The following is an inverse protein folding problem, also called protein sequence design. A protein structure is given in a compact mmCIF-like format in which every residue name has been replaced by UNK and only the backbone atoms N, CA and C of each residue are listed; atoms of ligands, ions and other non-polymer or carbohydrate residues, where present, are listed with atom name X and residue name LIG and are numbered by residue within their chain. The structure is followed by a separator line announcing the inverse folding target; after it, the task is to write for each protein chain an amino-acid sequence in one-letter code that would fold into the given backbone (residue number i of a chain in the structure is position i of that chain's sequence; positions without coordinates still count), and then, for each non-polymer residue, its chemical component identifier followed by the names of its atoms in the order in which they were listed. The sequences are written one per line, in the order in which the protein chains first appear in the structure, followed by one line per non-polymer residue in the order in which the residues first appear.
data_IF_079770593867
#
_entry.id   IF_079770593867
#
_cell.length_a   1.000
_cell.length_b   1.000
_cell.length_c   1.000
_cell.angle_alpha   90.00
_cell.angle_beta   90.00
_cell.angle_gamma   90.00
#
_symmetry.space_group_name_H-M   'P 1'
#
loop_
_entity.id
_entity.type
_entity.pdbx_description
1 polymer ?
#
# COMPACT_ATOMS: atom_id res chain seq x y z
N UNK A 1 33.55 4.13 -1.57
CA UNK A 1 32.49 4.35 -0.80
C UNK A 1 32.48 2.48 0.29
N UNK A 2 32.62 3.10 1.82
CA UNK A 2 32.75 1.36 1.96
C UNK A 2 31.42 0.42 1.95
N UNK A 3 31.33 -0.95 1.58
CA UNK A 3 30.34 -1.59 1.61
C UNK A 3 28.99 -1.18 2.61
N UNK A 4 29.42 -0.97 3.80
CA UNK A 4 28.64 -0.40 4.93
C UNK A 4 27.89 1.13 4.66
N UNK A 5 28.83 2.17 4.35
CA UNK A 5 28.08 3.27 3.55
C UNK A 5 27.11 2.86 2.53
N UNK A 6 27.40 2.06 1.85
CA UNK A 6 26.31 1.71 0.43
C UNK A 6 25.10 1.55 1.07
N UNK A 7 25.14 -0.06 1.80
CA UNK A 7 23.51 -0.50 2.78
C UNK A 7 23.09 0.94 3.55
N UNK A 8 23.89 1.45 3.73
CA UNK A 8 22.84 2.85 4.76
C UNK A 8 22.51 3.64 3.96
N UNK A 9 22.69 3.71 2.65
CA UNK A 9 22.20 5.01 2.09
C UNK A 9 21.17 4.12 0.75
N UNK A 10 21.10 2.93 0.84
CA UNK A 10 20.23 1.91 0.27
C UNK A 10 18.98 1.51 1.00
N UNK A 11 19.34 1.22 2.47
CA UNK A 11 18.38 1.44 3.34
C UNK A 11 17.17 2.93 3.49
N UNK A 12 18.10 4.03 3.75
CA UNK A 12 17.27 5.07 3.47
C UNK A 12 16.69 5.89 2.58
N UNK A 13 17.11 4.97 1.03
CA UNK A 13 16.20 5.25 -0.07
C UNK A 13 15.00 4.00 -0.20
N UNK A 14 15.16 3.10 0.88
CA UNK A 14 14.34 2.10 0.74
C UNK A 14 13.19 2.30 1.64
N UNK A 15 13.44 3.18 3.06
CA UNK A 15 12.80 4.28 4.13
C UNK A 15 11.94 4.90 3.50
N UNK A 16 12.51 6.05 2.50
CA UNK A 16 12.00 6.78 1.64
C UNK A 16 10.89 6.30 0.46
N UNK A 17 11.25 5.83 -0.16
CA UNK A 17 10.01 4.93 -1.03
C UNK A 17 9.02 4.34 -0.61
N UNK A 18 8.72 3.70 0.67
CA UNK A 18 8.18 3.24 1.29
C UNK A 18 7.34 4.29 1.81
N UNK A 19 7.37 5.18 2.45
CA UNK A 19 6.94 6.55 2.91
C UNK A 19 5.65 7.10 1.43
N UNK A 20 6.87 7.38 0.32
CA UNK A 20 5.86 7.84 -0.87
C UNK A 20 4.60 7.03 -1.07
N UNK A 21 5.19 5.62 -1.09
CA UNK A 21 4.32 4.62 -1.91
C UNK A 21 2.99 4.34 -0.82
N UNK A 22 3.09 4.80 0.41
CA UNK A 22 2.76 3.97 2.09
C UNK A 22 0.78 3.82 1.71
N UNK A 23 0.25 4.70 0.89
CA UNK A 23 -0.67 5.22 0.76
C UNK A 23 -1.49 3.98 -0.79
N UNK A 24 -0.51 3.90 -1.69
CA UNK A 24 -0.57 3.09 -3.20
C UNK A 24 -0.75 1.69 -2.28
N UNK A 25 0.11 1.62 -1.51
CA UNK A 25 0.74 0.02 -0.83
C UNK A 25 -0.69 -0.16 -0.04
N UNK A 26 -1.10 0.22 0.85
CA UNK A 26 -2.52 0.37 1.78
C UNK A 26 -3.40 -0.08 0.96
N UNK A 27 -3.93 0.88 0.16
CA UNK A 27 -4.98 0.58 -1.31
C UNK A 27 -4.87 -1.10 -2.42
N UNK A 28 -3.43 -0.98 -2.13
CA UNK A 28 -3.10 -2.60 -2.90
C UNK A 28 -3.64 -3.48 -2.10
N UNK A 29 -3.54 -3.56 -0.36
CA UNK A 29 -3.28 -4.46 0.28
C UNK A 29 -4.59 -4.84 0.71
N UNK A 30 -5.62 -4.03 0.46
CA UNK A 30 -7.24 -3.84 0.70
C UNK A 30 -7.77 -4.36 -0.06
N UNK A 31 -7.42 -3.94 -1.65
CA UNK A 31 -8.24 -4.80 -2.96
C UNK A 31 -7.71 -5.91 -3.17
N UNK A 32 -6.69 -6.62 -2.57
CA UNK A 32 -5.90 -7.72 -2.10
C UNK A 32 -6.08 -8.90 -1.47
N UNK A 33 -6.94 -8.47 0.06
CA UNK A 33 -7.53 -8.89 0.41
C UNK A 33 -9.28 -9.06 0.19
N UNK A 34 -9.96 -8.20 -0.40
CA UNK A 34 -10.79 -8.01 -0.87
C UNK A 34 -11.24 -9.26 -2.13
N UNK A 35 -10.29 -9.29 -3.04
CA UNK A 35 -10.09 -10.07 -4.50
C UNK A 35 -10.16 -11.45 -3.66
N UNK A 36 -9.46 -11.52 -2.02
CA UNK A 36 -9.00 -13.18 -2.28
C UNK A 36 -10.19 -13.83 -0.69
N UNK A 37 -11.00 -12.78 -0.88
CA UNK A 37 -12.42 -12.84 0.18
C UNK A 37 -12.90 -14.53 0.87
N UNK A 38 -13.16 -15.36 -0.22
CA UNK A 38 -13.26 -16.60 0.19
C UNK A 38 -12.54 -17.49 0.38
N UNK A 39 -10.65 -16.70 0.89
CA UNK A 39 -10.08 -17.55 1.58
C UNK A 39 -9.92 -17.18 3.12
N UNK A 40 -10.66 -16.60 3.53
CA UNK A 40 -11.40 -16.22 5.01
C UNK A 40 -12.62 -16.20 5.19
N UNK A 41 -13.12 -17.43 5.67
CA UNK A 41 -14.17 -18.31 5.97
C UNK A 41 -14.45 -17.17 7.12
N UNK A 42 -13.82 -16.80 8.05
CA UNK A 42 -14.28 -15.74 9.44
C UNK A 42 -14.23 -13.98 8.93
N UNK A 43 -14.02 -13.72 7.87
CA UNK A 43 -13.67 -11.93 7.91
C UNK A 43 -14.63 -11.68 8.74
N UNK A 44 -13.86 -10.43 9.24
CA UNK A 44 -13.17 -9.65 9.06
C UNK A 44 -11.56 -10.12 9.41
N UNK A 45 -11.90 -10.99 10.43
CA UNK A 45 -11.05 -11.52 11.19
C UNK A 45 -9.60 -12.25 10.31
N UNK A 46 -8.49 -11.39 9.95
CA UNK A 46 -7.15 -11.54 9.62
C UNK A 46 -6.19 -12.24 10.54
N UNK A 47 -6.38 -12.83 11.04
CA UNK A 47 -5.14 -13.39 12.02
C UNK A 47 -4.41 -14.59 11.34
N UNK A 48 -3.02 -14.32 11.73
CA UNK A 48 -2.28 -15.51 10.67
C UNK A 48 -2.26 -15.13 9.61
N UNK A 49 -2.80 -13.87 8.76
CA UNK A 49 -2.84 -13.63 7.43
C UNK A 49 -1.81 -12.17 6.98
N UNK A 50 -1.13 -11.88 5.99
CA UNK A 50 -0.20 -11.08 6.09
C UNK A 50 -0.40 -10.99 4.17
N UNK A 51 -0.42 -9.45 3.64
CA UNK A 51 0.06 -8.97 2.31
C UNK A 51 1.14 -8.64 2.56
N UNK A 52 2.05 -9.50 1.45
CA UNK A 52 3.48 -9.40 1.39
C UNK A 52 3.86 -8.57 -0.37
N UNK A 53 5.43 -7.92 0.10
CA UNK A 53 5.27 -6.92 -1.14
C UNK A 53 6.96 -6.64 -1.63
N UNK A 54 6.95 -7.55 -2.36
CA UNK A 54 8.87 -7.97 -2.72
C UNK A 54 9.31 -7.27 -3.44
N UNK A 55 10.44 -6.14 -3.23
CA UNK A 55 11.04 -5.27 -3.84
C UNK A 55 12.09 -5.83 -4.54
N UNK A 56 12.54 -5.10 -5.59
CA UNK A 56 14.45 -5.07 -6.50
C UNK A 56 14.21 -3.94 -6.47
N UNK A 57 15.86 -3.46 -6.58
CA UNK A 57 16.56 -2.24 -6.70
C UNK A 57 16.57 -1.88 -8.44
N UNK A 58 16.12 -0.72 -8.60
CA UNK A 58 16.30 -0.44 -10.15
C UNK A 58 17.91 0.20 -10.08
N UNK A 59 17.94 -0.74 -11.50
CA UNK A 59 19.62 -0.10 -11.36
C UNK A 59 19.49 1.81 -12.14
N UNK A 60 19.98 2.48 -11.29
CA UNK A 60 19.28 3.50 -11.61
C UNK A 60 21.12 4.19 -12.22
N UNK A 61 21.48 4.50 -13.50
CA UNK A 61 22.66 4.99 -13.99
C UNK A 61 22.72 6.58 -13.82
N UNK A 62 23.55 6.96 -13.22
CA UNK A 62 23.69 8.90 -13.25
C UNK A 62 22.54 9.67 -12.61
N UNK A 63 23.73 10.93 -12.04
CA UNK A 63 23.13 11.71 -10.79
C UNK A 63 22.07 12.08 -10.90
N UNK A 64 21.35 12.30 -9.81
CA UNK A 64 19.86 12.73 -9.19
C UNK A 64 19.51 11.43 -8.64
N UNK A 65 19.20 10.56 -7.83
CA UNK A 65 18.43 9.53 -7.35
C UNK A 65 17.01 10.12 -6.93
N UNK A 66 15.98 9.76 -7.71
CA UNK A 66 14.73 9.74 -7.13
C UNK A 66 14.32 8.34 -6.47
N UNK A 67 13.80 8.81 -5.15
CA UNK A 67 13.19 7.66 -4.47
C UNK A 67 11.97 6.92 -4.87
N UNK A 68 11.04 7.46 -5.64
CA UNK A 68 9.86 7.19 -6.34
C UNK A 68 9.93 6.20 -7.42
N UNK A 69 11.18 5.98 -7.75
CA UNK A 69 11.89 5.21 -8.69
C UNK A 69 12.73 4.43 -8.52
N UNK A 70 12.84 4.33 -7.55
CA UNK A 70 14.79 3.57 -6.30
C UNK A 70 14.19 1.90 -7.09
N UNK A 71 12.91 1.77 -6.82
CA UNK A 71 12.38 0.08 -7.08
C UNK A 71 11.51 -0.07 -7.71
N UNK A 72 11.51 -1.55 -8.55
CA UNK A 72 9.82 -2.01 -8.73
C UNK A 72 9.62 -3.10 -7.74
N UNK A 73 8.17 -3.45 -7.75
CA UNK A 73 7.89 -4.22 -7.16
C UNK A 73 7.54 -5.71 -8.47
N UNK A 74 8.22 -6.74 -7.61
CA UNK A 74 9.00 -7.60 -8.01
C UNK A 74 7.50 -8.69 -7.46
N UNK A 75 7.04 -9.06 -6.36
CA UNK A 75 6.23 -10.07 -6.04
C UNK A 75 5.33 -9.16 -5.17
N UNK A 76 4.20 -10.02 -5.70
CA UNK A 76 2.48 -9.20 -4.50
C UNK A 76 1.87 -10.47 -3.81
N UNK A 77 1.94 -10.67 -2.76
CA UNK A 77 1.05 -12.16 -1.85
C UNK A 77 0.51 -12.19 -1.03
N UNK A 78 -0.53 -12.36 -0.86
CA UNK A 78 -1.49 -12.61 0.41
C UNK A 78 -0.70 -14.43 1.23
N UNK A 79 -0.23 -14.41 2.26
CA UNK A 79 -0.07 -15.57 2.75
C UNK A 79 -0.26 -16.08 4.00
N UNK A 80 -0.39 -17.09 4.46
CA UNK A 80 -0.65 -17.28 5.85
C UNK A 80 0.80 -17.43 6.64
N UNK A 81 0.85 -16.13 7.46
CA UNK A 81 1.59 -16.30 8.40
C UNK A 81 2.19 -17.42 9.17
N UNK A 82 1.23 -18.40 9.79
CA UNK A 82 1.90 -19.95 10.36
C UNK A 82 1.92 -20.85 9.39
N UNK A 83 3.51 -20.88 9.12
CA UNK A 83 4.31 -21.54 8.83
C UNK A 83 5.93 -21.61 8.62
N UNK A 84 6.51 -22.57 8.52
CA UNK A 84 7.90 -22.44 8.16
C UNK A 84 8.25 -20.85 7.71
N UNK A 85 7.51 -19.82 7.11
CA UNK A 85 7.81 -18.38 6.69
C UNK A 85 8.21 -17.52 8.05
N UNK A 86 7.46 -17.85 9.00
CA UNK A 86 7.80 -17.31 10.16
C UNK A 86 9.34 -17.43 10.93
N UNK A 87 9.62 -19.08 10.46
CA UNK A 87 11.12 -19.24 11.17
C UNK A 87 11.72 -18.54 9.96
N UNK A 88 11.80 -18.99 9.05
CA UNK A 88 12.92 -17.55 7.96
C UNK A 88 12.78 -16.49 8.44
N UNK A 89 11.58 -15.27 8.57
CA UNK A 89 11.52 -14.55 9.19
C UNK A 89 12.59 -14.38 10.61
N UNK A 90 12.15 -15.30 11.47
CA UNK A 90 13.20 -15.42 12.39
C UNK A 90 14.89 -15.75 12.44
N UNK A 91 14.78 -16.76 11.50
CA UNK A 91 16.03 -16.93 11.01
C UNK A 91 17.12 -16.44 10.15
N UNK A 92 16.54 -15.40 9.32
CA UNK A 92 17.46 -14.49 8.76
C UNK A 92 17.66 -13.48 9.40
N UNK A 93 17.06 -12.94 10.59
CA UNK A 93 17.61 -11.73 11.62
C UNK A 93 16.31 -10.80 10.86
N UNK A 94 15.83 -10.38 10.13
CA UNK A 94 15.36 -9.83 9.41
C UNK A 94 14.49 -8.98 10.12
N UNK A 95 13.77 -9.80 11.27
CA UNK A 95 12.87 -8.65 12.49
C UNK A 95 13.93 -8.13 13.51
N UNK A 96 14.12 -6.82 13.12
CA UNK A 96 14.67 -6.12 14.87
C UNK A 96 13.15 -6.29 15.74
N UNK A 97 14.02 -6.29 17.00
CA UNK A 97 13.08 -6.18 18.16
C UNK A 97 11.84 -5.32 18.32
N UNK A 98 12.38 -4.26 17.32
CA UNK A 98 11.51 -2.93 17.31
C UNK A 98 10.12 -3.11 16.20
N UNK A 99 10.15 -4.19 15.51
CA UNK A 99 8.89 -4.32 14.96
C UNK A 99 7.98 -4.95 15.34
N UNK A 100 7.59 -4.56 16.58
CA UNK A 100 6.30 -4.92 17.31
C UNK A 100 5.18 -4.58 16.01
N UNK A 101 4.12 -4.83 16.43
CA UNK A 101 2.97 -4.77 15.57
C UNK A 101 2.00 -3.24 15.85
N UNK A 102 3.47 -2.37 16.70
CA UNK A 102 3.28 -0.37 16.45
C UNK A 102 2.02 -0.21 15.56
N UNK A 103 1.88 -0.20 14.69
CA UNK A 103 1.36 0.15 13.03
C UNK A 103 -0.16 0.00 13.46
N UNK A 104 -0.69 -1.03 14.07
CA UNK A 104 -2.15 -1.43 14.19
C UNK A 104 -2.45 -1.00 15.01
N UNK A 105 -2.04 -0.86 16.62
CA UNK A 105 -2.02 0.16 17.81
C UNK A 105 -2.15 1.04 16.83
N UNK A 106 -1.83 2.07 16.16
CA UNK A 106 -2.09 3.34 15.61
C UNK A 106 -3.10 3.07 14.99
N UNK A 107 -3.64 2.16 14.38
CA UNK A 107 -5.17 2.55 13.68
C UNK A 107 -5.94 2.58 14.62
N UNK A 108 -5.69 1.64 15.87
CA UNK A 108 -7.14 1.51 16.64
C UNK A 108 -6.70 2.91 17.03
N UNK A 109 -6.06 3.50 17.67
CA UNK A 109 -6.17 4.90 18.46
C UNK A 109 -6.63 6.03 17.55
N UNK A 110 -6.25 6.16 16.12
CA UNK A 110 -6.30 6.86 15.05
C UNK A 110 -8.19 7.07 15.17
N UNK A 111 -8.78 5.65 14.78
CA UNK A 111 -10.08 5.51 14.51
C UNK A 111 -10.55 6.09 15.82
N UNK A 112 -10.34 5.42 17.02
CA UNK A 112 -10.25 6.56 18.43
C UNK A 112 -10.99 7.72 18.77
N UNK A 113 -9.86 8.54 18.07
CA UNK A 113 -9.41 10.07 18.47
C UNK A 113 -10.30 10.12 17.54
N UNK A 114 -10.36 9.80 16.24
CA UNK A 114 -11.75 10.73 15.13
C UNK A 114 -13.03 9.68 14.97
N UNK A 115 -13.55 9.19 16.18
CA UNK A 115 -14.58 8.88 15.98
C UNK A 115 -14.88 7.81 15.09
N UNK A 116 -13.97 6.94 14.43
CA UNK A 116 -14.26 6.16 13.67
C UNK A 116 -14.29 4.85 13.85
N UNK A 117 -14.11 4.18 14.98
CA UNK A 117 -14.13 2.91 15.92
C UNK A 117 -15.00 2.04 14.86
N UNK A 118 -16.36 2.63 14.65
CA UNK A 118 -17.38 1.76 14.38
C UNK A 118 -17.39 1.52 13.01
N UNK A 119 -16.70 2.50 12.23
CA UNK A 119 -16.51 2.18 10.60
C UNK A 119 -15.18 1.57 10.48
N UNK A 120 -14.26 0.95 11.24
CA UNK A 120 -13.44 0.40 10.78
C UNK A 120 -13.69 -1.14 10.88
N UNK A 121 -13.09 -1.65 9.83
CA UNK A 121 -13.77 -3.10 9.95
C UNK A 121 -12.46 -4.17 9.70
N UNK A 122 -11.17 -3.91 9.32
CA UNK A 122 -9.77 -4.90 10.08
C UNK A 122 -8.85 -3.78 9.94
N UNK A 123 -7.52 -4.17 10.23
CA UNK A 123 -6.39 -3.75 10.26
C UNK A 123 -5.68 -4.86 8.87
N UNK A 124 -5.06 -4.57 7.99
CA UNK A 124 -4.44 -5.60 7.52
C UNK A 124 -2.96 -5.47 7.43
N UNK A 125 -2.36 -6.10 8.00
CA UNK A 125 -1.12 -6.62 8.15
C UNK A 125 -0.42 -6.85 6.84
N UNK A 126 1.06 -5.56 7.14
CA UNK A 126 1.35 -5.49 5.57
C UNK A 126 3.30 -5.54 5.81
N UNK A 127 3.52 -7.24 5.25
CA UNK A 127 5.33 -6.96 4.96
C UNK A 127 5.66 -6.69 3.72
N UNK A 128 6.55 -5.91 3.55
CA UNK A 128 7.62 -5.16 2.35
C UNK A 128 8.85 -5.46 2.50
N UNK A 129 9.51 -6.44 1.77
CA UNK A 129 10.68 -6.94 2.11
C UNK A 129 11.67 -6.22 0.94
N UNK A 130 12.92 -6.01 0.80
CA UNK A 130 14.08 -5.61 -0.16
C UNK A 130 15.36 -6.27 0.68
N UNK A 131 15.86 -7.16 -0.08
CA UNK A 131 16.74 -8.05 0.41
C UNK A 131 17.02 -8.64 1.68
N UNK A 132 17.12 -8.29 2.42
CA UNK A 132 17.67 -8.69 3.83
C UNK A 132 16.62 -7.79 4.82
N UNK A 133 16.35 -7.08 4.14
CA UNK A 133 15.21 -6.12 4.92
C UNK A 133 13.96 -6.35 4.67
N UNK A 134 13.27 -6.23 6.06
CA UNK A 134 11.52 -6.59 6.11
C UNK A 134 11.18 -5.12 6.69
N UNK A 135 10.12 -4.63 6.36
CA UNK A 135 9.31 -3.47 7.12
C UNK A 135 7.61 -4.09 7.30
N UNK A 136 7.66 -3.77 8.24
CA UNK A 136 6.25 -3.97 8.78
C UNK A 136 5.13 -2.68 8.73
N UNK A 137 4.51 -2.85 7.81
CA UNK A 137 2.79 -1.91 7.97
C UNK A 137 2.03 -2.53 8.33
N UNK A 138 0.84 -1.72 7.89
CA UNK A 138 -0.55 -2.12 8.00
C UNK A 138 -1.27 -1.09 7.37
N UNK A 139 -2.80 -1.53 6.86
CA UNK A 139 -3.69 -0.61 6.30
C UNK A 139 -4.97 -0.59 6.54
N UNK A 140 -5.69 0.22 7.45
CA UNK A 140 -6.83 0.03 8.07
C UNK A 140 -7.55 0.04 6.45
N UNK A 141 -9.15 -0.62 7.39
CA UNK A 141 -9.71 -1.28 6.16
C UNK A 141 -11.05 -0.55 6.95
N UNK A 142 -11.57 0.58 6.17
CA UNK A 142 -13.01 1.34 6.71
C UNK A 142 -14.39 1.07 5.71
N UNK A 143 -15.38 0.78 6.37
CA UNK A 143 -16.62 0.91 5.22
C UNK A 143 -16.79 2.47 4.57
N UNK A 144 -16.51 2.02 3.35
CA UNK A 144 -17.07 2.87 2.18
C UNK A 144 -17.88 4.03 2.83
N UNK A 145 -17.39 5.13 2.90
CA UNK A 145 -18.64 6.71 3.01
C UNK A 145 -19.19 6.38 1.25
N UNK A 146 -20.47 7.59 1.62
CA UNK A 146 -21.67 7.68 0.75
C UNK A 146 -20.99 8.00 -0.74
N UNK A 147 -19.88 8.75 -0.30
CA UNK A 147 -19.05 9.10 -1.82
C UNK A 147 -18.71 8.04 -2.21
N UNK A 148 -18.03 7.39 -1.76
CA UNK A 148 -17.05 6.24 -1.89
C UNK A 148 -18.08 4.91 -2.63
N UNK A 149 -19.16 4.78 -1.72
CA UNK A 149 -20.26 3.67 -2.32
C UNK A 149 -21.04 3.94 -3.94
N UNK A 150 -20.85 5.13 -3.99
CA UNK A 150 -21.04 5.68 -5.09
C UNK A 150 -20.14 5.55 -6.41
N UNK A 151 -19.06 5.97 -5.78
CA UNK A 151 -17.79 5.03 -7.05
C UNK A 151 -17.70 4.17 -7.25
N UNK A 152 -18.30 3.08 -6.47
CA UNK A 152 -18.37 1.65 -6.40
C UNK A 152 -19.10 1.27 -7.13
N UNK A 153 -20.49 1.87 -7.23
CA UNK A 153 -21.79 1.58 -7.95
C UNK A 153 -21.33 1.82 -9.20
N UNK A 154 -20.74 2.85 -10.01
CA UNK A 154 -20.51 3.12 -11.03
C UNK A 154 -19.34 2.31 -11.61
N UNK A 155 -18.44 1.29 -10.69
CA UNK A 155 -17.55 0.34 -11.29
C UNK A 155 -18.19 -1.06 -11.73
N UNK A 156 -19.23 -1.23 -11.07
CA UNK A 156 -20.60 -2.34 -11.03
C UNK A 156 -20.66 -2.47 -12.77
N UNK A 157 -20.88 -1.25 -13.26
CA UNK A 157 -21.02 -0.85 -14.94
C UNK A 157 -19.86 -1.18 -15.79
N UNK A 158 -18.39 -1.25 -14.80
CA UNK A 158 -17.28 -1.85 -15.77
C UNK A 158 -17.38 -3.05 -16.34
N UNK A 159 -16.62 -3.65 -17.81
CA UNK A 159 -16.77 -4.76 -18.09
C UNK A 159 -15.33 -5.68 -17.26
N UNK A 160 -14.64 -5.08 -16.00
CA UNK A 160 -13.19 -5.80 -15.85
C UNK A 160 -13.23 -5.99 -14.17
N UNK A 161 -12.95 -6.69 -14.13
CA UNK A 161 -12.81 -6.91 -12.46
C UNK A 161 -11.85 -5.67 -11.67
N UNK A 162 -12.06 -4.23 -10.94
CA UNK A 162 -11.70 -3.48 -10.64
C UNK A 162 -10.52 -4.02 -9.45
N UNK A 163 -11.21 -5.13 -8.95
CA UNK A 163 -10.27 -5.10 -7.42
C UNK A 163 -8.63 -6.13 -8.03
N UNK A 164 -9.24 -7.10 -9.20
CA UNK A 164 -8.27 -7.38 -9.78
C UNK A 164 -6.74 -6.96 -10.61
N UNK A 165 -7.67 -5.18 -10.82
CA UNK A 165 -6.59 -4.74 -11.84
C UNK A 165 -5.85 -3.95 -10.77
N UNK A 166 -5.97 -3.84 -9.49
CA UNK A 166 -5.22 -2.79 -8.22
C UNK A 166 -3.94 -3.41 -8.39
N UNK A 167 -3.61 -4.86 -8.35
CA UNK A 167 -2.05 -5.13 -8.26
C UNK A 167 -1.15 -4.79 -9.85
N UNK A 168 -2.06 -5.03 -11.18
CA UNK A 168 -1.62 -4.23 -12.19
C UNK A 168 -1.21 -3.05 -12.01
N UNK A 169 -2.14 -2.08 -11.38
CA UNK A 169 -1.65 -0.78 -11.76
C UNK A 169 -0.88 -0.16 -10.34
N UNK A 170 -0.99 -1.17 -9.50
CA UNK A 170 0.34 -0.75 -8.31
C UNK A 170 1.49 -0.95 -8.84
N UNK A 171 1.81 -2.23 -9.11
CA UNK A 171 3.53 -2.69 -9.92
C UNK A 171 3.44 -1.07 -11.40
N UNK A 172 2.31 -0.85 -11.85
CA UNK A 172 2.42 0.21 -13.28
C UNK A 172 3.06 2.08 -12.37
N UNK A 173 2.67 2.00 -11.24
CA UNK A 173 2.66 3.41 -10.47
C UNK A 173 3.77 3.33 -10.01
N UNK A 174 4.54 2.55 -9.06
CA UNK A 174 5.77 2.39 -8.93
C UNK A 174 6.76 2.00 -10.07
N UNK A 175 6.38 1.43 -11.26
CA UNK A 175 7.90 1.51 -12.28
C UNK A 175 7.98 3.32 -13.02
N UNK A 176 6.52 3.64 -12.96
CA UNK A 176 6.98 5.04 -13.02
C UNK A 176 6.73 6.09 -12.53
N UNK A 177 7.29 6.10 -11.10
CA UNK A 177 7.34 6.99 -10.27
C UNK A 177 5.91 7.43 -9.77
N UNK A 178 4.65 7.39 -10.18
CA UNK A 178 3.70 7.73 -9.63
C UNK A 178 3.01 6.95 -8.37
N UNK A 179 2.46 7.88 -7.52
CA UNK A 179 1.97 7.87 -6.02
C UNK A 179 0.26 7.88 -6.01
N UNK A 180 -0.27 7.10 -5.26
CA UNK A 180 -1.49 7.81 -4.67
C UNK A 180 -1.14 9.14 -3.65
N UNK A 181 -1.87 10.12 -3.50
CA UNK A 181 -2.07 11.19 -3.03
C UNK A 181 -3.06 12.13 -2.82
N UNK A 182 -3.30 13.79 -2.62
CA UNK A 182 -2.26 14.00 -1.96
C UNK A 182 -2.12 13.17 -0.38
N UNK A 183 -0.71 13.10 0.34
CA UNK A 183 -0.66 12.83 1.36
C UNK A 183 -1.02 13.13 2.46
N UNK A 184 -2.17 14.01 2.55
CA UNK A 184 -2.92 14.47 3.77
C UNK A 184 -4.36 14.10 3.98
N UNK A 185 -4.74 13.17 2.64
CA UNK A 185 -6.18 13.09 2.58
C UNK A 185 -5.98 12.28 4.00
N UNK A 186 -7.41 11.91 4.25
CA UNK A 186 -7.49 11.08 6.14
C UNK A 186 -7.82 9.47 5.60
N UNK A 187 -7.40 8.70 6.33
CA UNK A 187 -7.16 7.38 5.82
C UNK A 187 -8.92 6.72 5.34
N UNK A 188 -9.86 7.59 6.11
CA UNK A 188 -11.14 6.71 5.65
C UNK A 188 -11.84 7.53 4.49
N UNK A 189 -11.04 8.65 3.90
CA UNK A 189 -11.44 9.52 2.54
C UNK A 189 -10.76 9.01 1.40
N UNK A 190 -11.45 8.17 0.95
CA UNK A 190 -11.26 7.13 -0.31
C UNK A 190 -11.05 7.86 -1.64
N UNK A 191 -12.03 9.15 -1.75
CA UNK A 191 -12.78 9.81 -3.27
C UNK A 191 -11.46 10.80 -3.18
N UNK A 192 -11.29 11.80 -2.10
CA UNK A 192 -10.00 12.82 -2.21
C UNK A 192 -8.66 12.03 -3.02
N UNK A 193 -8.64 10.81 -3.10
CA UNK A 193 -6.93 10.26 -3.87
C UNK A 193 -6.99 9.94 -5.48
N UNK A 194 -6.10 10.87 -5.68
CA UNK A 194 -5.77 10.70 -7.15
C UNK A 194 -4.18 10.54 -7.50
N UNK A 195 -3.69 10.23 -8.14
CA UNK A 195 -2.95 9.64 -9.14
C UNK A 195 -1.81 10.77 -9.62
N UNK A 196 -0.49 10.61 -8.65
CA UNK A 196 0.48 12.31 -8.99
C UNK A 196 1.46 11.43 -9.22
N UNK A 197 2.56 12.50 -9.58
CA UNK A 197 4.17 12.10 -9.23
C UNK A 197 4.78 13.10 -7.87
N UNK A 198 5.86 12.83 -7.73
CA UNK A 198 6.30 13.33 -6.59
C UNK A 198 7.99 14.01 -6.69
N UNK A 199 8.05 15.29 -7.17
CA UNK A 199 8.92 16.28 -7.53
C UNK A 199 9.38 16.75 -6.28
N UNK A 200 10.96 17.09 -6.47
CA UNK A 200 11.79 17.40 -5.47
C UNK A 200 11.33 19.21 -5.78
N UNK A 201 11.04 19.51 -4.35
CA UNK A 201 10.68 21.14 -4.08
C UNK A 201 11.62 21.48 -2.91
N UNK A 202 13.14 21.93 -3.48
CA UNK A 202 14.07 22.65 -2.90
C UNK A 202 14.26 20.78 -1.98
N UNK A 203 14.43 21.41 -0.60
CA UNK A 203 14.77 20.03 0.48
C UNK A 203 13.53 19.11 0.87
N UNK A 204 12.40 19.21 0.03
CA UNK A 204 11.68 18.53 0.37
C UNK A 204 11.01 17.95 -0.89
N UNK A 205 9.99 16.88 -0.96
CA UNK A 205 9.33 15.73 -1.80
C UNK A 205 7.76 16.41 -1.67
N UNK A 206 7.24 17.41 -2.82
CA UNK A 206 5.83 17.36 -2.81
C UNK A 206 5.44 16.11 -3.93
N UNK A 207 3.96 16.61 -3.52
CA UNK A 207 2.85 15.46 -4.82
C UNK A 207 2.33 16.37 -5.44
N UNK A 208 2.25 15.98 -6.46
CA UNK A 208 1.73 16.98 -7.64
C UNK A 208 0.74 16.07 -8.46
N UNK A 209 -0.75 16.20 -8.41
CA UNK A 209 -1.32 15.15 -9.14
C UNK A 209 -1.41 15.14 -10.95
N UNK A 210 -1.57 14.28 -11.39
CA UNK A 210 -1.24 14.02 -12.74
C UNK A 210 -2.31 14.64 -13.67
N UNK A 211 -2.70 15.20 -15.02
CA UNK A 211 -3.47 15.68 -15.24
C UNK A 211 -4.50 14.61 -16.00
N UNK A 212 -6.33 14.32 -16.04
CA UNK A 212 -6.62 13.23 -16.05
C UNK A 212 -6.16 12.72 -17.85
N UNK A 213 -5.81 13.49 -18.82
CA UNK A 213 -5.38 12.76 -19.93
C UNK A 213 -3.76 11.98 -19.14
N UNK A 214 -2.81 12.50 -18.49
CA UNK A 214 -1.69 11.24 -18.10
C UNK A 214 -2.13 10.38 -17.45
N UNK A 215 -3.59 10.44 -16.58
CA UNK A 215 -4.05 9.22 -16.20
C UNK A 215 -4.61 8.46 -16.99
N UNK A 216 -5.41 8.97 -17.79
CA UNK A 216 -5.89 8.41 -19.35
C UNK A 216 -4.64 7.31 -20.23
N UNK A 217 -3.86 8.48 -20.60
CA UNK A 217 -2.90 7.41 -21.18
C UNK A 217 -1.88 6.09 -20.74
N UNK A 218 -1.89 6.23 -19.33
CA UNK A 218 -1.21 5.47 -18.32
C UNK A 218 -2.32 4.18 -17.49
N UNK A 219 -3.31 4.71 -18.58
CA UNK A 219 -4.32 3.23 -18.15
C UNK A 219 -5.17 3.15 -16.61
N UNK A 220 -4.86 3.67 -15.92
CA UNK A 220 -5.05 3.54 -14.49
C UNK A 220 -6.21 4.02 -14.20
N UNK A 221 -7.19 3.40 -13.21
CA UNK A 221 -8.64 3.19 -12.51
C UNK A 221 -8.64 4.15 -12.08
N UNK A 222 -10.31 4.70 -12.63
CA UNK A 222 -10.95 5.91 -12.10
C UNK A 222 -11.29 5.71 -10.69
N UNK A 223 -10.81 7.01 -10.13
CA UNK A 223 -11.38 7.17 -8.47
C UNK A 223 -10.53 6.23 -7.91
N UNK A 224 -9.01 6.13 -8.00
CA UNK A 224 -7.95 5.29 -7.30
C UNK A 224 -7.96 4.52 -5.61
N UNK A 225 -8.48 5.85 -5.35
CA UNK A 225 -8.56 5.24 -3.93
C UNK A 225 -9.59 4.72 -3.21
N UNK A 226 -10.55 4.71 -4.04
CA UNK A 226 -11.31 3.95 -3.67
C UNK A 226 -11.69 2.78 -3.91
N UNK A 227 -11.60 1.34 -2.66
CA UNK A 227 -11.65 -0.32 -2.54
C UNK A 227 -12.34 -0.44 -1.37
N UNK A 228 -13.34 -1.02 -2.59
CA UNK A 228 -14.21 -1.53 -0.67
C UNK A 228 -15.35 -2.35 -1.91
N UNK A 229 -15.55 -3.59 -1.32
CA UNK A 229 -16.77 -4.29 -1.73
C UNK A 229 -18.38 -3.27 -1.40
N UNK A 230 -19.11 -3.67 -2.57
CA UNK A 230 -20.50 -2.74 -2.35
C UNK A 230 -21.32 -3.72 -1.41
N UNK A 231 -20.67 -5.18 -1.19
CA UNK A 231 -21.53 -6.63 -0.40
C UNK A 231 -21.43 -5.33 1.28
N UNK A 232 -22.29 -5.50 1.39
CA UNK A 232 -22.63 -4.84 3.04
C UNK A 232 -22.05 -6.07 3.49
N UNK A 233 -20.91 -5.99 4.31
CA UNK A 233 -20.86 -6.99 5.29
C UNK A 233 -21.70 -7.22 6.65
N UNK A 234 -22.89 -7.95 6.64
CA UNK A 234 -23.74 -8.10 7.04
C UNK A 234 -23.51 -8.27 8.54
N UNK A 235 -23.30 -7.79 9.63
CA UNK A 235 -23.19 -7.37 10.94
C UNK A 235 -24.48 -8.20 11.18
#
# INVERSE_FOLDING_TARGET
MSDRKLREVEEDYFLQWLQLHAISIRKAAIATVLTNMDCFPNFPDLTGWMFGVDLRPRLVHSGDFDPSTAFCVRDVRLYHAHGQRQEWVKHAGLVREDSSWVTADEWLQWAEVNGATDRLITIIPIGIMYHDIMKMESAPMFVPSREAQAALVLRLLEPVDYLRRWIPTFKAMVLRGHVLGPPDVEPDDDVGLEVGRVIKLGNRWGWVSLTDEEVQQAGYIKYPGVVGSIMQVST
#
